data_IF_923483362398
#
_entry.id   IF_923483362398
#
_cell.length_a   1.000
_cell.length_b   1.000
_cell.length_c   1.000
_cell.angle_alpha   90.00
_cell.angle_beta   90.00
_cell.angle_gamma   90.00
#
_symmetry.space_group_name_H-M   'P 1'
#
loop_
_entity.id
_entity.type
_entity.pdbx_description
1 polymer ?
#
# COMPACT_ATOMS: atom_id res chain seq x y z
N UNK A 1 -22.35 12.51 26.31
CA UNK A 1 -20.82 13.84 25.80
C UNK A 1 -20.21 13.84 26.94
N UNK A 2 -18.56 13.24 27.10
CA UNK A 2 -18.16 13.68 28.49
C UNK A 2 -17.65 14.87 28.36
N UNK A 3 -18.11 15.73 29.30
CA UNK A 3 -17.69 17.50 29.33
C UNK A 3 -15.75 17.35 29.72
N UNK A 4 -15.31 18.24 28.68
CA UNK A 4 -13.79 18.18 28.87
C UNK A 4 -14.15 19.85 29.94
N UNK A 5 -13.65 19.21 31.34
CA UNK A 5 -13.10 20.13 32.13
C UNK A 5 -11.96 20.96 31.75
N UNK A 6 -11.82 22.42 31.55
CA UNK A 6 -10.79 23.43 31.05
C UNK A 6 -9.52 23.26 32.75
N UNK A 7 -9.10 22.44 32.55
CA UNK A 7 -7.55 22.86 34.14
C UNK A 7 -7.20 24.03 33.75
N UNK A 8 -7.18 24.88 34.34
CA UNK A 8 -6.14 26.39 34.25
C UNK A 8 -4.61 26.26 34.24
N UNK A 9 -4.49 26.83 33.32
CA UNK A 9 -3.66 27.85 33.51
C UNK A 9 -1.52 27.40 33.26
N UNK A 10 -1.70 26.09 32.75
CA UNK A 10 -0.40 25.49 32.05
C UNK A 10 0.27 25.69 30.71
N UNK A 11 0.63 26.81 30.31
CA UNK A 11 1.13 26.77 28.85
C UNK A 11 1.87 25.71 28.16
N UNK A 12 0.97 25.05 27.31
CA UNK A 12 1.40 23.98 26.43
C UNK A 12 2.85 24.41 26.15
N UNK A 13 3.68 23.11 25.98
CA UNK A 13 4.41 23.73 25.50
C UNK A 13 4.95 23.91 23.64
N UNK A 14 5.33 25.44 23.48
CA UNK A 14 5.06 25.89 22.75
C UNK A 14 5.39 25.32 21.13
N UNK A 15 4.15 24.80 20.49
CA UNK A 15 4.35 24.53 19.20
C UNK A 15 4.23 26.13 18.82
N UNK A 16 5.68 26.33 17.84
CA UNK A 16 5.99 27.44 17.33
C UNK A 16 5.00 28.10 16.85
N UNK A 17 4.26 28.95 16.85
CA UNK A 17 2.95 29.50 16.36
C UNK A 17 3.42 30.63 14.62
N UNK A 18 4.84 30.60 14.05
CA UNK A 18 5.82 30.96 13.57
C UNK A 18 5.29 29.59 12.20
N UNK A 19 4.71 29.92 11.21
CA UNK A 19 4.38 29.26 9.96
C UNK A 19 5.45 29.30 8.64
N UNK A 20 5.11 27.93 8.17
CA UNK A 20 6.29 27.72 7.50
C UNK A 20 6.94 28.79 6.20
N UNK A 21 6.10 30.00 5.82
CA UNK A 21 6.75 30.89 5.05
C UNK A 21 7.40 32.04 5.65
N UNK A 22 7.54 32.28 6.84
CA UNK A 22 7.87 32.99 8.09
C UNK A 22 9.32 32.19 8.31
N UNK A 23 9.32 30.72 8.51
CA UNK A 23 9.98 29.89 8.86
C UNK A 23 11.41 29.93 8.37
N UNK A 24 10.85 29.59 6.92
CA UNK A 24 12.08 28.62 5.53
C UNK A 24 10.95 29.31 4.71
N UNK A 25 11.30 30.40 3.99
CA UNK A 25 11.25 31.05 2.77
C UNK A 25 11.27 30.20 1.68
N UNK A 26 12.77 29.17 1.62
CA UNK A 26 13.27 28.51 0.25
C UNK A 26 11.89 27.48 0.17
N UNK A 27 11.80 26.49 1.43
CA UNK A 27 11.04 25.40 1.03
C UNK A 27 9.35 25.89 0.89
N UNK A 28 8.98 26.91 1.39
CA UNK A 28 7.70 27.54 1.36
C UNK A 28 7.66 27.75 -0.06
N UNK A 29 8.50 28.46 -0.78
CA UNK A 29 8.28 28.61 -2.49
C UNK A 29 8.65 27.50 -3.11
N UNK A 30 9.22 26.47 -2.72
CA UNK A 30 9.27 25.54 -3.32
C UNK A 30 7.95 24.39 -3.20
N UNK A 31 7.18 24.47 -1.90
CA UNK A 31 5.93 23.58 -1.62
C UNK A 31 4.77 24.81 -2.96
N UNK A 32 4.85 26.24 -3.04
CA UNK A 32 4.14 26.76 -3.54
C UNK A 32 4.02 26.76 -5.34
N UNK A 33 5.45 26.10 -5.34
CA UNK A 33 5.73 25.84 -6.92
C UNK A 33 5.75 24.64 -7.46
N UNK A 34 5.58 23.79 -6.24
CA UNK A 34 4.69 22.45 -7.08
C UNK A 34 3.18 22.55 -6.49
N UNK A 35 2.61 23.31 -5.63
CA UNK A 35 1.15 23.85 -5.76
C UNK A 35 0.74 24.25 -7.19
N UNK A 36 1.63 24.89 -7.95
CA UNK A 36 1.41 25.39 -9.00
C UNK A 36 1.33 24.32 -10.21
N UNK A 37 2.37 23.54 -10.58
CA UNK A 37 2.58 22.53 -11.24
C UNK A 37 1.42 21.81 -11.16
N UNK A 38 1.04 21.27 -10.14
CA UNK A 38 -0.02 20.28 -9.85
C UNK A 38 -1.65 20.98 -10.29
N UNK A 39 -1.76 22.13 -10.36
CA UNK A 39 -2.38 22.82 -10.59
C UNK A 39 -2.87 23.17 -12.75
N UNK A 40 -1.51 23.05 -13.17
CA UNK A 40 -1.27 23.45 -14.35
C UNK A 40 -0.63 22.04 -15.08
N UNK A 41 -0.64 21.01 -14.84
CA UNK A 41 -0.24 19.84 -15.24
C UNK A 41 -1.26 18.83 -15.33
N UNK A 42 -1.62 17.89 -16.16
CA UNK A 42 -2.57 16.79 -16.09
C UNK A 42 -1.18 15.42 -15.83
N UNK A 43 -1.60 15.20 -14.42
CA UNK A 43 -0.87 13.97 -13.78
C UNK A 43 -1.07 12.66 -14.28
N UNK A 44 -0.67 11.45 -14.85
CA UNK A 44 -0.82 10.77 -15.44
C UNK A 44 -0.01 9.28 -14.37
N UNK A 45 0.29 9.50 -13.61
CA UNK A 45 0.93 8.46 -12.32
C UNK A 45 -0.25 7.96 -11.97
N UNK A 46 -0.98 6.49 -12.11
CA UNK A 46 -2.17 6.02 -11.38
C UNK A 46 -1.89 6.09 -9.80
N UNK A 47 -1.82 5.60 -9.02
CA UNK A 47 -1.37 5.96 -8.01
C UNK A 47 -1.14 7.28 -7.34
N UNK A 48 -1.18 9.15 -7.97
CA UNK A 48 -1.15 9.62 -7.57
C UNK A 48 -2.64 10.07 -7.60
N UNK A 49 -2.73 10.91 -6.39
CA UNK A 49 -4.18 11.29 -6.24
C UNK A 49 -4.31 13.05 -5.68
N UNK A 50 -5.49 13.79 -5.53
CA UNK A 50 -5.46 15.10 -4.96
C UNK A 50 -6.23 14.74 -3.94
N UNK A 51 -5.71 15.03 -2.40
CA UNK A 51 -6.08 14.43 -1.28
C UNK A 51 -6.68 16.03 -0.40
N UNK A 52 -7.50 15.40 0.12
CA UNK A 52 -8.35 16.36 0.94
C UNK A 52 -8.07 17.41 1.67
N UNK A 53 -8.07 18.74 2.09
CA UNK A 53 -7.93 19.55 3.12
C UNK A 53 -7.70 18.71 4.38
N UNK A 54 -8.73 18.33 4.94
CA UNK A 54 -8.64 17.27 5.89
C UNK A 54 -7.54 16.51 5.81
N UNK A 55 -7.41 15.52 4.97
CA UNK A 55 -6.12 14.64 5.10
C UNK A 55 -4.61 15.60 5.59
N UNK A 56 -4.57 16.94 4.90
CA UNK A 56 -3.27 17.37 5.15
C UNK A 56 -3.21 17.71 6.70
N UNK A 57 -4.62 18.39 7.06
CA UNK A 57 -4.50 18.74 8.55
C UNK A 57 -4.43 17.98 9.43
N UNK A 58 -4.45 16.46 9.08
CA UNK A 58 -4.33 15.38 10.11
C UNK A 58 -2.96 15.26 9.62
N UNK A 59 -2.29 15.06 8.51
CA UNK A 59 -1.33 14.43 7.96
C UNK A 59 -0.10 15.59 8.93
N UNK A 60 -0.61 17.01 8.83
CA UNK A 60 0.52 18.40 9.89
C UNK A 60 0.00 18.08 11.12
N UNK A 61 -0.71 17.45 11.89
CA UNK A 61 -0.84 17.92 13.11
C UNK A 61 0.35 17.37 14.07
N UNK A 62 -0.51 17.74 15.24
CA UNK A 62 0.51 17.22 16.72
C UNK A 62 1.12 15.71 16.90
N UNK A 63 0.48 14.89 15.91
CA UNK A 63 0.60 13.47 15.89
C UNK A 63 1.85 13.29 15.26
N UNK A 64 2.42 14.31 14.66
CA UNK A 64 3.96 14.11 13.83
C UNK A 64 5.25 14.04 15.17
N UNK A 65 4.42 14.68 16.12
CA UNK A 65 5.65 14.93 17.77
C UNK A 65 5.69 13.38 18.16
N UNK A 66 4.41 12.60 18.13
CA UNK A 66 4.43 11.03 19.01
C UNK A 66 5.24 10.07 18.19
N UNK A 67 6.09 9.55 18.86
CA UNK A 67 6.41 8.04 18.80
C UNK A 67 5.03 6.96 19.47
N UNK A 68 5.44 6.08 18.25
CA UNK A 68 4.23 4.99 18.90
C UNK A 68 4.29 4.01 18.04
N UNK A 69 6.01 3.27 18.64
CA UNK A 69 6.07 1.95 18.08
C UNK A 69 4.97 0.79 18.90
N UNK A 70 5.25 -0.29 18.04
CA UNK A 70 3.80 -1.40 19.01
C UNK A 70 2.40 -1.21 17.91
N UNK A 71 1.67 -1.82 18.36
CA UNK A 71 0.38 -1.45 17.70
C UNK A 71 -0.82 -0.59 18.97
N UNK A 72 -1.64 -0.30 18.53
CA UNK A 72 -2.85 -0.34 19.66
C UNK A 72 -2.97 -1.08 21.19
N UNK A 73 -2.91 -0.77 21.94
CA UNK A 73 -3.26 -1.64 23.33
C UNK A 73 -1.70 -2.35 23.37
N UNK A 74 -0.53 -2.30 22.81
CA UNK A 74 0.77 -2.80 22.95
C UNK A 74 1.60 -2.57 22.33
N UNK A 75 1.64 -0.70 22.84
CA UNK A 75 2.83 -0.13 22.70
C UNK A 75 4.18 0.08 23.26
N UNK A 76 5.30 0.17 23.05
CA UNK A 76 6.69 0.03 23.74
C UNK A 76 6.59 1.10 24.39
N UNK A 77 5.84 1.97 24.11
CA UNK A 77 6.27 3.63 24.98
C UNK A 77 5.06 4.06 25.46
N UNK A 78 5.05 5.07 26.37
CA UNK A 78 3.97 5.51 27.18
C UNK A 78 3.45 6.93 26.29
N UNK A 79 2.18 7.57 26.71
CA UNK A 79 1.09 8.12 26.08
C UNK A 79 0.74 8.40 24.37
N UNK A 80 0.58 6.57 24.57
CA UNK A 80 -0.29 6.50 23.09
C UNK A 80 -1.79 6.43 23.30
N UNK A 81 -2.53 6.87 24.07
CA UNK A 81 -4.13 6.31 24.07
C UNK A 81 -4.45 7.08 22.76
N UNK A 82 -4.12 8.15 22.69
CA UNK A 82 -4.84 8.75 21.11
C UNK A 82 -4.57 8.27 20.14
N UNK A 83 -3.34 8.24 19.76
CA UNK A 83 -3.00 7.23 18.50
C UNK A 83 -3.43 6.04 18.68
N UNK A 84 -3.83 5.47 19.65
CA UNK A 84 -4.19 3.55 19.54
C UNK A 84 -6.06 4.08 19.03
N UNK A 85 -6.57 5.24 19.30
CA UNK A 85 -8.01 5.59 19.12
C UNK A 85 -8.27 6.18 17.74
N UNK A 86 -6.76 6.49 16.77
CA UNK A 86 -7.22 6.91 15.73
C UNK A 86 -6.45 5.72 14.81
N UNK A 87 -5.61 5.19 15.15
CA UNK A 87 -4.87 3.61 14.78
C UNK A 87 -6.09 2.73 14.33
N UNK A 88 -6.90 2.29 15.48
CA UNK A 88 -8.44 1.53 15.51
C UNK A 88 -9.27 2.29 14.94
N UNK A 89 -9.73 3.39 14.34
CA UNK A 89 -10.73 3.98 13.86
C UNK A 89 -10.34 3.57 12.61
N UNK A 90 -9.14 3.96 12.07
CA UNK A 90 -8.50 3.83 10.71
C UNK A 90 -9.01 2.38 10.57
N UNK A 91 -7.95 1.31 11.03
CA UNK A 91 -8.41 -0.27 10.79
C UNK A 91 -9.58 -0.70 10.37
N UNK A 92 -10.85 0.21 11.62
CA UNK A 92 -11.83 -0.26 11.07
C UNK A 92 -12.78 -0.11 9.97
N UNK A 93 -12.19 1.49 9.74
CA UNK A 93 -12.85 2.06 8.30
C UNK A 93 -12.49 1.00 7.08
N UNK A 94 -11.46 1.15 7.49
CA UNK A 94 -10.33 0.15 6.24
C UNK A 94 -11.01 -1.59 5.74
N UNK A 95 -11.51 -1.97 7.17
CA UNK A 95 -12.09 -3.26 7.06
C UNK A 95 -13.45 -3.07 6.48
N UNK A 96 -14.37 -1.87 6.70
CA UNK A 96 -15.47 -1.61 6.38
C UNK A 96 -15.27 -1.67 4.65
N UNK A 97 -14.38 -0.67 4.36
CA UNK A 97 -14.40 -0.15 2.57
C UNK A 97 -13.69 -1.25 2.37
N UNK A 98 -12.55 -2.24 2.21
CA UNK A 98 -12.68 -3.26 1.66
C UNK A 98 -12.98 -4.50 2.17
N UNK A 99 -14.26 -4.58 3.61
CA UNK A 99 -14.89 -6.18 3.38
C UNK A 99 -14.63 -6.58 3.80
N UNK A 100 -12.67 -6.80 4.70
CA UNK A 100 -11.88 -7.46 4.72
C UNK A 100 -11.88 -7.85 6.66
N UNK A 101 -11.80 -8.95 6.69
CA UNK A 101 -11.52 -9.31 8.27
C UNK A 101 -10.83 -8.57 8.85
N UNK A 102 -8.73 -8.39 8.43
CA UNK A 102 -7.94 -7.60 8.91
C UNK A 102 -7.48 -6.81 8.23
N UNK A 103 -6.65 -5.62 8.71
CA UNK A 103 -6.16 -5.04 8.27
C UNK A 103 -4.81 -4.21 9.06
N UNK A 104 -4.16 -4.02 8.62
CA UNK A 104 -2.85 -3.27 9.11
C UNK A 104 -2.47 -1.99 8.60
N UNK A 105 -2.14 -0.75 8.91
CA UNK A 105 -2.56 0.34 8.35
C UNK A 105 -0.74 0.55 8.67
N UNK A 106 0.17 0.16 9.19
CA UNK A 106 1.03 0.58 9.85
C UNK A 106 2.56 1.17 8.52
N UNK A 107 2.21 0.43 7.52
CA UNK A 107 3.15 0.62 6.39
C UNK A 107 3.38 1.88 5.70
N UNK A 108 4.56 2.89 5.50
CA UNK A 108 4.11 3.72 5.08
C UNK A 108 3.94 3.58 3.31
N UNK A 109 4.11 2.87 2.64
CA UNK A 109 4.53 2.70 1.30
C UNK A 109 3.75 1.39 1.18
N UNK A 110 3.72 1.21 -0.20
CA UNK A 110 3.23 -0.11 -1.32
C UNK A 110 4.33 -0.99 -0.92
N UNK A 111 5.82 -0.52 -1.57
CA UNK A 111 6.39 -1.48 -1.24
C UNK A 111 7.14 -1.85 -0.09
N UNK A 112 7.23 -1.26 1.19
CA UNK A 112 6.66 -1.82 2.77
C UNK A 112 5.79 -2.82 3.17
N UNK A 113 4.40 -2.53 2.83
CA UNK A 113 3.60 -3.46 2.76
C UNK A 113 3.66 -4.95 2.20
N UNK A 114 4.25 -4.50 0.78
CA UNK A 114 4.83 -6.17 0.65
C UNK A 114 5.51 -6.60 0.76
N UNK A 115 6.95 -5.90 1.78
CA UNK A 115 8.11 -6.19 2.32
C UNK A 115 7.64 -6.96 3.58
N UNK A 116 6.18 -6.50 4.28
CA UNK A 116 5.93 -7.37 5.67
C UNK A 116 5.22 -8.58 5.22
N UNK A 117 4.29 -8.73 3.85
CA UNK A 117 4.16 -9.83 3.32
C UNK A 117 5.33 -11.11 2.81
N UNK A 118 6.05 -10.57 2.41
CA UNK A 118 7.72 -11.49 1.98
C UNK A 118 7.80 -11.87 3.03
N UNK A 119 8.04 -11.28 4.72
CA UNK A 119 8.62 -11.56 5.91
C UNK A 119 8.30 -12.56 6.58
N UNK A 120 6.80 -12.37 6.38
CA UNK A 120 5.89 -13.25 6.85
C UNK A 120 5.93 -14.62 6.09
N UNK A 121 5.50 -14.55 5.09
CA UNK A 121 5.52 -15.40 4.37
C UNK A 121 6.58 -16.31 3.45
N UNK A 122 7.48 -16.08 3.52
CA UNK A 122 8.94 -16.09 2.77
C UNK A 122 10.16 -16.09 3.92
N UNK A 123 11.00 -16.99 2.90
CA UNK A 123 12.35 -17.04 3.38
C UNK A 123 13.17 -16.43 2.21
N UNK A 124 14.87 -15.93 2.70
CA UNK A 124 15.26 -15.54 1.81
C UNK A 124 15.62 -16.82 0.78
N UNK A 125 15.65 -16.80 -1.14
CA UNK A 125 16.13 -17.94 -1.72
C UNK A 125 14.36 -18.35 -1.84
N UNK A 126 13.35 -17.72 -1.64
CA UNK A 126 12.00 -18.59 -1.92
C UNK A 126 11.97 -18.35 -3.44
N UNK A 127 11.45 -18.69 -4.22
CA UNK A 127 10.49 -18.43 -5.35
C UNK A 127 9.21 -17.46 -5.26
N UNK A 128 9.45 -16.46 -5.88
CA UNK A 128 8.08 -15.30 -6.03
C UNK A 128 7.89 -15.00 -7.91
N UNK A 129 6.40 -14.97 -7.93
CA UNK A 129 6.11 -14.97 -9.63
C UNK A 129 5.34 -14.34 -9.56
N UNK A 130 5.91 -13.08 -10.24
CA UNK A 130 5.10 -11.87 -10.41
C UNK A 130 5.28 -11.31 -11.78
N UNK A 131 4.28 -10.06 -12.40
CA UNK A 131 4.33 -9.46 -13.55
C UNK A 131 5.52 -9.18 -13.83
N UNK A 132 6.71 -9.41 -14.97
CA UNK A 132 7.11 -8.38 -15.55
C UNK A 132 7.33 -6.89 -15.52
N UNK A 133 8.50 -6.40 -15.21
CA UNK A 133 8.28 -4.92 -14.81
C UNK A 133 8.26 -4.05 -16.78
N UNK A 134 8.53 -4.93 -17.61
CA UNK A 134 8.72 -4.22 -18.50
C UNK A 134 7.01 -4.51 -19.55
N UNK A 135 6.18 -5.72 -18.83
CA UNK A 135 5.03 -5.56 -19.14
C UNK A 135 4.08 -4.92 -18.10
N UNK A 136 4.70 -3.61 -17.08
CA UNK A 136 3.32 -3.37 -16.11
C UNK A 136 3.21 -3.46 -14.96
N UNK A 137 4.65 -4.24 -14.38
CA UNK A 137 4.78 -4.91 -13.26
C UNK A 137 5.31 -3.78 -12.09
N UNK A 138 5.80 -4.28 -10.88
CA UNK A 138 5.51 -3.48 -10.37
C UNK A 138 7.55 -3.57 -9.74
N UNK A 139 8.33 -2.63 -9.26
CA UNK A 139 9.90 -2.77 -8.65
C UNK A 139 9.85 -4.01 -7.81
N UNK A 140 8.68 -4.15 -7.10
CA UNK A 140 8.71 -5.11 -5.53
C UNK A 140 7.97 -6.27 -5.50
N UNK A 141 7.71 -6.47 -7.24
CA UNK A 141 7.56 -7.75 -7.92
C UNK A 141 8.56 -8.59 -8.61
N UNK A 142 9.98 -8.74 -8.04
CA UNK A 142 11.18 -9.29 -8.21
C UNK A 142 12.24 -8.53 -9.14
N UNK A 143 11.92 -7.31 -9.54
CA UNK A 143 13.05 -6.42 -10.20
C UNK A 143 14.52 -6.63 -9.59
N UNK A 144 15.42 -7.31 -10.44
CA UNK A 144 16.60 -7.03 -9.97
C UNK A 144 17.58 -6.21 -8.97
N UNK A 145 16.98 -5.21 -9.29
CA UNK A 145 17.66 -4.34 -8.29
C UNK A 145 17.01 -3.77 -7.47
N UNK A 146 15.50 -4.36 -7.05
CA UNK A 146 14.89 -4.16 -5.70
C UNK A 146 15.05 -5.31 -4.93
N UNK A 147 14.95 -4.97 -3.80
CA UNK A 147 15.01 -6.24 -2.30
C UNK A 147 14.65 -7.57 -2.81
N UNK A 148 12.98 -7.34 -3.29
CA UNK A 148 12.27 -9.07 -3.43
C UNK A 148 13.32 -9.96 -4.63
N UNK A 149 14.07 -8.43 -5.78
CA UNK A 149 14.63 -9.87 -7.19
C UNK A 149 16.06 -10.60 -6.28
N UNK A 150 16.42 -9.16 -5.13
CA UNK A 150 17.89 -9.88 -4.50
C UNK A 150 17.65 -10.92 -3.23
N UNK A 151 16.73 -10.58 -2.40
CA UNK A 151 16.47 -11.86 -1.44
C UNK A 151 16.16 -13.04 -2.44
N UNK A 152 14.91 -12.97 -3.25
CA UNK A 152 14.14 -14.27 -3.45
C UNK A 152 14.52 -14.70 -4.80
N UNK A 153 14.10 -15.74 -5.14
CA UNK A 153 14.49 -15.98 -7.10
C UNK A 153 13.12 -16.22 -7.63
N UNK A 154 13.33 -14.14 -8.25
CA UNK A 154 12.16 -13.65 -9.73
C UNK A 154 12.18 -14.71 -10.26
N UNK A 155 10.99 -15.25 -10.43
CA UNK A 155 9.84 -15.79 -11.57
C UNK A 155 9.40 -14.59 -12.11
N UNK A 156 9.06 -14.30 -13.63
CA UNK A 156 8.10 -13.41 -14.11
C UNK A 156 7.07 -13.89 -15.25
N UNK A 157 6.28 -13.51 -15.28
CA UNK A 157 4.93 -13.81 -16.84
C UNK A 157 4.85 -11.96 -17.03
N UNK A 158 4.31 -12.34 -18.18
CA UNK A 158 4.60 -11.25 -19.43
C UNK A 158 3.37 -10.97 -20.29
N UNK A 159 2.92 -10.41 -21.38
CA UNK A 159 2.27 -10.18 -21.55
C UNK A 159 2.50 -10.80 -22.84
N UNK A 160 1.17 -11.47 -23.57
CA UNK A 160 1.41 -11.76 -25.26
C UNK A 160 1.50 -10.33 -25.90
N UNK A 161 2.58 -10.66 -26.76
CA UNK A 161 2.96 -9.91 -27.86
C UNK A 161 2.18 -8.97 -28.88
N UNK A 162 1.17 -9.64 -28.98
CA UNK A 162 -0.02 -9.63 -30.08
C UNK A 162 -1.19 -8.41 -29.48
N UNK A 163 -2.04 -9.19 -28.39
CA UNK A 163 -3.28 -9.13 -27.65
C UNK A 163 -2.65 -8.32 -26.22
N UNK A 164 -1.42 -7.55 -26.18
CA UNK A 164 -1.12 -7.27 -25.10
C UNK A 164 -1.88 -7.67 -23.84
N UNK A 165 -2.20 -8.53 -23.45
CA UNK A 165 -2.25 -9.74 -22.81
C UNK A 165 -2.03 -10.54 -21.72
N UNK A 166 -2.31 -10.41 -20.04
CA UNK A 166 -1.18 -11.42 -19.51
C UNK A 166 -2.46 -13.20 -20.00
N UNK A 167 -1.14 -13.79 -20.60
CA UNK A 167 -1.39 -15.42 -20.69
C UNK A 167 -1.57 -16.17 -19.74
N UNK A 168 -2.44 -16.50 -19.34
CA UNK A 168 -3.16 -17.71 -17.96
C UNK A 168 -2.73 -18.50 -18.14
N UNK A 169 -2.52 -19.16 -20.31
CA UNK A 169 -2.18 -20.74 -19.80
C UNK A 169 -0.51 -20.46 -19.84
N UNK A 170 0.54 -19.91 -20.20
CA UNK A 170 2.11 -19.38 -20.00
C UNK A 170 2.25 -19.52 -18.24
N UNK A 171 1.31 -18.34 -17.69
CA UNK A 171 1.49 -18.26 -16.36
C UNK A 171 1.20 -19.85 -15.42
N UNK A 172 0.01 -20.54 -15.98
CA UNK A 172 -0.21 -21.78 -15.82
C UNK A 172 0.73 -22.85 -15.58
N UNK A 173 1.38 -22.62 -17.04
CA UNK A 173 3.01 -23.79 -17.24
C UNK A 173 4.05 -23.28 -16.17
N UNK A 174 4.38 -22.24 -16.33
CA UNK A 174 5.17 -21.84 -15.45
C UNK A 174 5.27 -21.95 -13.97
N UNK A 175 4.16 -21.49 -13.20
CA UNK A 175 4.08 -22.08 -11.99
C UNK A 175 4.17 -23.67 -11.68
N UNK A 176 3.57 -24.23 -12.47
CA UNK A 176 3.63 -25.87 -12.30
C UNK A 176 4.61 -26.27 -12.42
N UNK A 177 5.82 -25.52 -13.16
CA UNK A 177 6.74 -26.20 -13.52
C UNK A 177 7.99 -25.63 -12.42
N UNK A 178 7.75 -24.10 -11.97
CA UNK A 178 8.95 -23.75 -11.25
C UNK A 178 8.11 -23.79 -9.97
N UNK A 179 7.43 -23.72 -9.83
CA UNK A 179 6.11 -24.16 -7.91
C UNK A 179 6.81 -23.17 -7.27
N UNK A 180 6.64 -21.66 -7.85
CA UNK A 180 6.68 -20.85 -6.57
C UNK A 180 6.13 -20.92 -5.34
N UNK A 181 6.96 -20.04 -4.16
CA UNK A 181 6.08 -20.24 -3.24
C UNK A 181 5.03 -19.39 -2.72
N UNK A 182 5.03 -17.99 -3.75
CA UNK A 182 4.42 -16.92 -3.78
C UNK A 182 3.51 -16.46 -5.27
N UNK A 183 2.70 -16.39 -5.80
CA UNK A 183 2.53 -15.52 -6.82
C UNK A 183 1.70 -14.32 -6.50
N UNK A 184 2.36 -13.39 -7.17
CA UNK A 184 1.83 -11.42 -7.12
C UNK A 184 1.08 -10.99 -8.11
N UNK A 185 -0.25 -10.87 -8.09
CA UNK A 185 -1.12 -10.12 -9.14
C UNK A 185 -1.07 -9.01 -8.35
N UNK A 186 -0.72 -8.50 -9.78
CA UNK A 186 -0.99 -6.71 -10.12
C UNK A 186 0.04 -5.84 -10.67
N UNK A 187 -0.84 -4.76 -10.74
CA UNK A 187 0.53 -3.59 -12.05
C UNK A 187 0.13 -2.11 -11.63
N UNK A 188 1.21 -1.95 -12.03
CA UNK A 188 1.55 -0.52 -12.12
C UNK A 188 1.05 0.13 -13.14
N UNK A 189 1.53 -0.45 -14.28
CA UNK A 189 1.14 -0.46 -15.88
C UNK A 189 0.59 -0.98 -16.54
N UNK A 190 -0.44 -1.65 -16.03
CA UNK A 190 -0.86 -2.98 -16.83
C UNK A 190 -3.13 -2.55 -17.16
N UNK A 191 -2.93 -2.10 -18.02
CA UNK A 191 -4.68 -1.35 -17.77
C UNK A 191 -5.88 -2.32 -18.61
N UNK A 192 -5.59 -3.56 -18.12
CA UNK A 192 -6.43 -5.14 -18.55
C UNK A 192 -6.72 -5.06 -17.17
N UNK A 193 -8.30 -5.58 -17.39
CA UNK A 193 -8.58 -6.60 -16.08
C UNK A 193 -7.50 -7.62 -15.82
N UNK A 194 -7.01 -8.41 -14.40
CA UNK A 194 -6.33 -9.71 -14.15
C UNK A 194 -7.93 -10.28 -14.07
N UNK A 195 -7.14 -12.21 -14.41
CA UNK A 195 -8.25 -13.32 -13.93
C UNK A 195 -7.41 -13.12 -12.23
N UNK A 196 -8.11 -12.77 -11.18
CA UNK A 196 -7.31 -13.01 -9.72
C UNK A 196 -8.43 -14.64 -9.77
N UNK A 197 -9.40 -15.03 -10.31
CA UNK A 197 -10.04 -16.38 -9.81
C UNK A 197 -8.79 -17.76 -10.54
N UNK A 198 -9.04 -17.14 -11.80
CA UNK A 198 -7.61 -17.71 -12.25
C UNK A 198 -6.07 -18.30 -11.64
N UNK A 199 -5.64 -17.35 -11.23
CA UNK A 199 -4.33 -17.01 -10.55
C UNK A 199 -4.77 -17.62 -9.10
N UNK A 200 -5.73 -17.71 -8.31
CA UNK A 200 -6.09 -18.18 -7.32
C UNK A 200 -6.29 -19.78 -7.13
N UNK A 201 -6.93 -20.48 -8.41
CA UNK A 201 -6.96 -21.64 -8.81
C UNK A 201 -5.35 -22.61 -9.39
N UNK A 202 -4.51 -21.52 -9.82
CA UNK A 202 -2.91 -21.62 -10.34
C UNK A 202 -2.56 -21.45 -8.72
N UNK A 203 -2.65 -20.73 -8.18
CA UNK A 203 -1.88 -20.69 -6.57
C UNK A 203 -2.39 -21.64 -5.97
N UNK A 204 -3.46 -22.39 -5.69
CA UNK A 204 -4.04 -23.13 -5.11
C UNK A 204 -3.62 -24.59 -5.55
N UNK A 205 -3.52 -24.98 -6.80
CA UNK A 205 -2.73 -26.33 -7.52
C UNK A 205 -1.60 -26.43 -7.29
N UNK A 206 -0.34 -25.60 -7.03
CA UNK A 206 0.80 -25.75 -6.79
C UNK A 206 1.22 -25.68 -5.40
N UNK A 207 0.27 -24.85 -4.64
CA UNK A 207 0.31 -24.54 -3.11
C UNK A 207 1.25 -23.71 -2.57
N UNK A 208 1.01 -22.80 -3.61
CA UNK A 208 1.38 -21.15 -3.42
C UNK A 208 0.45 -19.97 -2.73
N UNK A 209 1.14 -19.35 -2.23
CA UNK A 209 0.02 -17.86 -1.50
C UNK A 209 0.06 -17.29 -3.04
N UNK A 210 -1.31 -16.75 -2.84
CA UNK A 210 -1.86 -15.58 -3.67
C UNK A 210 -1.57 -14.34 -2.81
N UNK A 211 -1.09 -12.94 -3.47
CA UNK A 211 -0.96 -12.00 -2.85
C UNK A 211 -1.53 -10.96 -4.10
N UNK A 212 -2.34 -10.06 -4.40
CA UNK A 212 -2.62 -9.46 -4.68
C UNK A 212 -2.40 -7.59 -4.30
N UNK A 213 -1.66 -7.08 -5.48
CA UNK A 213 -0.98 -6.06 -5.28
C UNK A 213 -2.05 -4.79 -6.09
N UNK A 214 -2.93 -4.47 -5.20
CA UNK A 214 -3.95 -3.47 -5.38
C UNK A 214 -3.60 -2.08 -5.52
N UNK A 215 -2.71 -2.10 -5.26
CA UNK A 215 -1.99 -0.34 -4.98
C UNK A 215 -3.16 0.32 -5.51
N UNK A 216 -2.50 0.40 -7.32
CA UNK A 216 -2.99 1.26 -8.44
C UNK A 216 -4.36 1.25 -8.80
N UNK A 217 -5.19 0.09 -8.31
CA UNK A 217 -7.09 -0.01 -8.36
C UNK A 217 -7.74 -0.10 -6.98
N UNK A 218 -6.93 0.30 -6.16
CA UNK A 218 -7.37 0.08 -4.65
C UNK A 218 -8.92 0.87 -4.31
N UNK A 219 -8.51 2.48 -5.52
CA UNK A 219 -10.09 2.73 -5.17
C UNK A 219 -10.93 2.44 -6.13
N UNK A 220 -10.71 1.82 -7.49
CA UNK A 220 -11.97 0.83 -7.96
C UNK A 220 -12.21 -0.19 -7.44
N UNK A 221 -11.58 -0.94 -6.50
CA UNK A 221 -11.64 -2.19 -5.99
C UNK A 221 -12.52 -1.63 -5.06
N UNK A 222 -12.55 -0.62 -4.26
CA UNK A 222 -13.46 -0.19 -2.88
C UNK A 222 -14.98 0.64 -3.79
N UNK A 223 -14.80 1.20 -4.88
CA UNK A 223 -15.90 1.22 -5.31
C UNK A 223 -16.49 0.56 -6.23
N UNK A 224 -16.05 -0.78 -6.43
CA UNK A 224 -16.79 -1.91 -7.42
C UNK A 224 -16.56 -1.72 -8.74
N UNK A 225 -15.68 -1.18 -8.92
CA UNK A 225 -15.70 -0.98 -10.67
C UNK A 225 -14.71 -2.13 -11.06
N UNK A 226 -14.06 -1.92 -10.26
CA UNK A 226 -12.83 -3.40 -10.37
C UNK A 226 -13.08 -4.69 -9.95
N UNK A 227 -13.42 -5.79 -10.36
CA UNK A 227 -13.76 -6.55 -9.50
C UNK A 227 -12.41 -7.45 -9.01
N UNK A 228 -12.32 -7.36 -8.01
CA UNK A 228 -11.32 -8.73 -7.38
C UNK A 228 -11.80 -9.55 -6.84
N UNK A 229 -12.04 -11.04 -7.47
CA UNK A 229 -12.92 -12.35 -7.05
C UNK A 229 -12.39 -12.43 -5.74
N UNK A 230 -11.49 -12.39 -4.80
CA UNK A 230 -10.80 -12.30 -3.68
C UNK A 230 -11.71 -12.24 -2.21
N UNK A 231 -13.02 -11.44 -2.56
CA UNK A 231 -13.96 -11.59 -1.70
C UNK A 231 -14.31 -12.47 -0.85
N UNK A 232 -13.65 -13.84 -0.96
CA UNK A 232 -13.77 -14.86 -0.32
C UNK A 232 -12.69 -15.45 0.49
N UNK A 233 -11.62 -14.62 0.67
CA UNK A 233 -10.55 -15.18 1.62
C UNK A 233 -11.17 -14.97 3.28
N UNK A 234 -11.50 -16.19 3.39
CA UNK A 234 -11.89 -16.07 4.77
C UNK A 234 -12.60 -17.41 5.41
N UNK A 235 -11.72 -18.76 4.94
CA UNK A 235 -11.55 -19.85 6.03
C UNK A 235 -9.78 -20.27 6.67
#
# INVERSE_FOLDING_TARGET
MPHFAHTDGHALPVVSSIILPQADREIWRAIDTERLRQMHSIELIASENFVSRAVLDAQGSVLTNKYAEGYPGRRYSAGCRNVDVIEDIAIERAKRLFKCAYANLQPHSGSQANQAVFLALLSPGDKIFGLDLKAGGHLSHGATFNMSGRWFQALSYGVDPVTHRVDMDEVERIARQKRPRLIIVGASAYSRTLDFARFRAIADEVGAFLMADMAHVAGLVAGGAYRSEERRVGK
#
